data_IF_267935825673
#
_entry.id   IF_267935825673
#
_cell.length_a   1.000
_cell.length_b   1.000
_cell.length_c   1.000
_cell.angle_alpha   90.00
_cell.angle_beta   90.00
_cell.angle_gamma   90.00
#
_symmetry.space_group_name_H-M   'P 1'
#
loop_
_entity.id
_entity.type
_entity.pdbx_description
1 polymer ?
2 non-polymer ?
3 non-polymer ?
4 water ?
#
# COMPACT_ATOMS: atom_id res chain seq x y z
N UNK A 3 -24.09 1.75 -9.04
CA UNK A 3 -23.60 0.67 -8.16
C UNK A 3 -24.66 0.12 -7.23
N UNK A 4 -24.61 -1.15 -6.87
CA UNK A 4 -25.47 -1.68 -5.80
C UNK A 4 -25.32 -0.91 -4.48
N UNK A 5 -26.31 -0.96 -3.62
CA UNK A 5 -26.12 -0.39 -2.25
C UNK A 5 -25.07 -1.16 -1.49
N UNK A 6 -24.17 -0.49 -0.76
CA UNK A 6 -23.26 -1.20 0.14
C UNK A 6 -24.08 -2.04 1.14
N UNK A 7 -23.54 -3.18 1.52
CA UNK A 7 -24.27 -4.08 2.41
C UNK A 7 -23.62 -4.01 3.81
N UNK A 8 -24.21 -3.25 4.73
CA UNK A 8 -23.59 -3.12 6.03
C UNK A 8 -23.70 -4.35 6.87
N UNK A 9 -24.75 -5.16 6.73
CA UNK A 9 -24.84 -6.41 7.48
C UNK A 9 -23.71 -7.32 7.04
N UNK A 10 -23.44 -7.37 5.73
CA UNK A 10 -22.31 -8.14 5.21
C UNK A 10 -20.96 -7.60 5.73
N UNK A 11 -20.79 -6.27 5.73
CA UNK A 11 -19.57 -5.74 6.30
C UNK A 11 -19.41 -6.12 7.75
N UNK A 12 -20.49 -6.02 8.52
CA UNK A 12 -20.43 -6.39 9.95
C UNK A 12 -19.94 -7.84 10.09
N UNK A 13 -20.49 -8.73 9.25
CA UNK A 13 -20.11 -10.16 9.32
C UNK A 13 -18.66 -10.34 8.93
N UNK A 14 -18.16 -9.60 7.96
CA UNK A 14 -16.75 -9.73 7.58
C UNK A 14 -15.90 -9.37 8.78
N UNK A 15 -16.17 -8.26 9.44
CA UNK A 15 -15.31 -7.84 10.55
C UNK A 15 -15.39 -8.86 11.69
N UNK A 16 -16.59 -9.38 11.96
CA UNK A 16 -16.74 -10.34 13.04
C UNK A 16 -16.00 -11.61 12.73
N UNK A 17 -16.04 -12.05 11.46
CA UNK A 17 -15.25 -13.23 11.06
C UNK A 17 -13.78 -12.96 11.22
N UNK A 18 -13.28 -11.81 10.81
CA UNK A 18 -11.87 -11.49 10.98
C UNK A 18 -11.43 -11.56 12.45
N UNK A 19 -12.24 -11.02 13.35
CA UNK A 19 -11.92 -11.16 14.79
C UNK A 19 -11.83 -12.63 15.18
N UNK A 20 -12.77 -13.45 14.68
CA UNK A 20 -12.77 -14.87 15.08
C UNK A 20 -11.53 -15.56 14.55
N UNK A 21 -10.85 -14.99 13.56
CA UNK A 21 -9.69 -15.61 12.95
C UNK A 21 -8.39 -15.03 13.49
N UNK A 22 -8.46 -14.07 14.42
CA UNK A 22 -7.25 -13.63 15.10
C UNK A 22 -6.98 -12.16 14.97
N UNK A 23 -7.79 -11.40 14.27
CA UNK A 23 -7.60 -9.95 14.27
C UNK A 23 -8.05 -9.39 15.61
N UNK A 24 -7.25 -8.63 16.34
CA UNK A 24 -7.74 -8.00 17.56
C UNK A 24 -8.85 -7.01 17.24
N UNK A 25 -8.74 -6.29 16.14
CA UNK A 25 -9.69 -5.25 15.72
C UNK A 25 -9.77 -5.26 14.19
N UNK A 26 -10.92 -4.81 13.69
CA UNK A 26 -11.09 -4.73 12.23
C UNK A 26 -12.10 -3.64 11.99
N UNK A 27 -11.93 -2.87 10.89
CA UNK A 27 -12.83 -1.73 10.66
C UNK A 27 -12.86 -1.44 9.17
N UNK A 28 -13.88 -0.68 8.78
CA UNK A 28 -14.08 -0.33 7.36
C UNK A 28 -14.85 0.97 7.26
N UNK A 29 -14.46 1.78 6.25
CA UNK A 29 -15.21 2.98 5.96
C UNK A 29 -15.49 3.02 4.47
N UNK A 30 -16.74 3.28 4.12
CA UNK A 30 -17.11 3.47 2.70
C UNK A 30 -17.56 4.89 2.52
N UNK A 31 -17.04 5.52 1.50
CA UNK A 31 -17.57 6.84 1.08
C UNK A 31 -18.36 6.52 -0.19
N UNK A 32 -19.69 6.47 -0.09
CA UNK A 32 -20.56 6.12 -1.19
C UNK A 32 -21.15 7.41 -1.77
N UNK A 33 -20.40 8.07 -2.60
CA UNK A 33 -20.88 9.29 -3.26
C UNK A 33 -21.47 10.26 -2.25
N UNK A 34 -20.78 10.47 -1.13
CA UNK A 34 -21.21 11.45 -0.16
C UNK A 34 -22.04 10.93 0.98
N UNK A 35 -22.37 9.64 1.01
CA UNK A 35 -23.02 8.98 2.12
C UNK A 35 -21.99 8.05 2.75
N UNK A 36 -21.74 8.19 4.04
CA UNK A 36 -20.69 7.42 4.71
C UNK A 36 -21.23 6.14 5.32
N UNK A 37 -20.46 5.06 5.21
CA UNK A 37 -20.71 3.85 5.99
C UNK A 37 -19.48 3.62 6.87
N UNK A 38 -19.64 3.31 8.14
CA UNK A 38 -18.45 3.09 8.98
C UNK A 38 -18.81 2.04 10.03
N UNK A 39 -17.93 1.03 10.11
CA UNK A 39 -18.12 -0.07 11.05
C UNK A 39 -16.75 -0.46 11.63
N UNK A 40 -16.79 -0.91 12.87
CA UNK A 40 -15.54 -1.37 13.51
C UNK A 40 -15.89 -2.40 14.57
N UNK A 41 -15.01 -3.33 14.82
CA UNK A 41 -15.27 -4.28 15.91
C UNK A 41 -13.92 -4.58 16.54
N UNK A 42 -13.91 -4.76 17.86
CA UNK A 42 -12.68 -5.21 18.52
C UNK A 42 -11.80 -4.06 18.99
N UNK A 43 -10.51 -4.37 19.15
CA UNK A 43 -9.65 -3.51 19.95
C UNK A 43 -8.51 -2.97 19.12
N UNK A 44 -8.21 -1.70 19.35
CA UNK A 44 -7.00 -1.04 18.85
C UNK A 44 -5.78 -1.46 19.65
N UNK A 45 -5.94 -1.64 20.95
CA UNK A 45 -4.86 -2.08 21.83
C UNK A 45 -5.39 -3.27 22.60
N UNK A 46 -4.83 -4.45 22.35
CA UNK A 46 -5.43 -5.64 23.00
C UNK A 46 -5.04 -5.76 24.43
N UNK A 47 -3.98 -5.07 24.85
CA UNK A 47 -3.54 -5.13 26.24
C UNK A 47 -4.33 -4.17 27.11
N UNK A 48 -4.62 -2.96 26.60
CA UNK A 48 -5.41 -2.04 27.40
C UNK A 48 -6.90 -2.19 27.15
N UNK A 49 -7.27 -2.85 26.04
CA UNK A 49 -8.66 -3.04 25.72
C UNK A 49 -9.27 -1.87 25.01
N UNK A 50 -8.54 -0.83 24.64
CA UNK A 50 -9.13 0.31 23.96
C UNK A 50 -9.76 -0.09 22.63
N UNK A 51 -11.03 0.25 22.38
CA UNK A 51 -11.72 -0.14 21.20
C UNK A 51 -11.13 0.49 19.96
N UNK A 52 -11.13 -0.30 18.87
CA UNK A 52 -10.74 0.25 17.56
C UNK A 52 -11.88 1.07 17.00
N UNK A 53 -11.54 2.11 16.23
CA UNK A 53 -12.55 2.95 15.55
C UNK A 53 -12.08 3.31 14.16
N UNK A 54 -12.95 3.76 13.27
CA UNK A 54 -12.56 4.07 11.89
C UNK A 54 -11.75 5.36 11.82
N UNK A 55 -11.58 6.10 12.92
CA UNK A 55 -10.66 7.27 12.85
C UNK A 55 -9.26 6.94 13.33
N UNK A 56 -8.99 5.72 13.78
CA UNK A 56 -7.64 5.40 14.23
C UNK A 56 -6.65 5.39 13.08
N UNK A 57 -5.52 6.06 13.28
CA UNK A 57 -4.51 5.96 12.24
C UNK A 57 -3.82 4.61 12.25
N UNK A 58 -3.21 4.30 11.11
CA UNK A 58 -2.58 3.00 10.96
C UNK A 58 -1.51 3.06 9.88
N UNK A 59 -0.70 2.01 9.82
CA UNK A 59 0.34 1.91 8.77
C UNK A 59 -0.26 1.26 7.54
N UNK A 60 -0.20 1.95 6.41
CA UNK A 60 -0.91 1.49 5.20
C UNK A 60 -0.07 0.56 4.34
N UNK A 61 1.18 0.30 4.73
CA UNK A 61 2.02 -0.61 3.93
C UNK A 61 2.08 -0.21 2.48
N UNK A 62 1.90 -1.22 1.62
CA UNK A 62 2.14 -1.01 0.20
C UNK A 62 1.15 -0.09 -0.50
N UNK A 63 0.11 0.40 0.17
CA UNK A 63 -0.65 1.52 -0.37
C UNK A 63 0.29 2.68 -0.66
N UNK A 64 1.41 2.78 0.08
CA UNK A 64 2.43 3.78 -0.21
C UNK A 64 2.88 3.76 -1.67
N UNK A 65 2.88 2.59 -2.29
CA UNK A 65 3.31 2.55 -3.69
C UNK A 65 2.46 3.45 -4.58
N UNK A 66 1.14 3.55 -4.27
CA UNK A 66 0.32 4.43 -5.08
C UNK A 66 0.67 5.89 -4.88
N UNK A 67 1.03 6.26 -3.64
CA UNK A 67 1.47 7.64 -3.41
C UNK A 67 2.76 7.91 -4.16
N UNK A 68 3.73 6.98 -4.10
CA UNK A 68 4.97 7.13 -4.87
C UNK A 68 4.69 7.26 -6.36
N UNK A 69 3.78 6.40 -6.87
CA UNK A 69 3.45 6.42 -8.32
C UNK A 69 2.82 7.76 -8.71
N UNK A 70 1.93 8.32 -7.89
CA UNK A 70 1.34 9.60 -8.24
C UNK A 70 2.41 10.68 -8.35
N UNK A 71 3.37 10.70 -7.39
CA UNK A 71 4.43 11.71 -7.52
C UNK A 71 5.19 11.50 -8.83
N UNK A 72 5.58 10.26 -9.12
CA UNK A 72 6.33 10.04 -10.35
C UNK A 72 5.51 10.44 -11.58
N UNK A 73 4.23 10.15 -11.58
CA UNK A 73 3.45 10.51 -12.78
C UNK A 73 3.27 12.00 -12.89
N UNK A 74 3.21 12.75 -11.80
CA UNK A 74 3.22 14.24 -11.93
C UNK A 74 4.55 14.68 -12.48
N UNK A 75 5.67 14.01 -12.13
CA UNK A 75 6.96 14.38 -12.73
C UNK A 75 6.97 14.09 -14.21
N UNK A 76 6.30 13.04 -14.66
CA UNK A 76 6.14 12.82 -16.11
C UNK A 76 5.35 13.95 -16.71
N UNK A 77 4.22 14.36 -16.12
CA UNK A 77 3.46 15.51 -16.61
C UNK A 77 4.32 16.77 -16.72
N UNK A 78 5.26 16.96 -15.79
CA UNK A 78 6.13 18.16 -15.77
C UNK A 78 7.30 18.06 -16.73
N UNK A 79 7.46 16.91 -17.43
CA UNK A 79 8.55 16.76 -18.39
C UNK A 79 9.85 16.34 -17.76
N UNK A 80 9.81 15.90 -16.52
CA UNK A 80 11.03 15.58 -15.78
C UNK A 80 11.41 14.11 -15.83
N UNK A 81 10.50 13.29 -16.33
CA UNK A 81 10.63 11.84 -16.25
C UNK A 81 9.96 11.26 -17.48
N UNK A 82 10.58 10.31 -18.13
CA UNK A 82 9.99 9.58 -19.25
C UNK A 82 9.84 8.15 -18.80
N UNK A 83 8.61 7.63 -18.83
CA UNK A 83 8.39 6.28 -18.31
C UNK A 83 9.19 5.22 -19.06
N UNK A 84 9.53 5.46 -20.35
CA UNK A 84 10.23 4.41 -21.08
C UNK A 84 11.73 4.65 -21.06
N UNK A 85 12.23 5.69 -20.37
CA UNK A 85 13.69 5.80 -20.21
C UNK A 85 14.16 4.76 -19.20
N UNK A 86 15.42 4.38 -19.34
CA UNK A 86 16.03 3.46 -18.39
C UNK A 86 16.18 4.09 -17.02
N UNK A 87 16.04 3.28 -15.98
CA UNK A 87 16.31 3.76 -14.63
C UNK A 87 17.71 4.38 -14.56
N UNK A 88 18.69 3.69 -15.18
CA UNK A 88 20.09 4.14 -15.07
C UNK A 88 20.32 5.46 -15.77
N UNK A 89 19.42 5.89 -16.67
CA UNK A 89 19.53 7.25 -17.19
C UNK A 89 19.48 8.27 -16.07
N UNK A 90 18.62 8.05 -15.05
CA UNK A 90 18.46 9.04 -13.98
C UNK A 90 19.31 8.72 -12.75
N UNK A 91 19.61 7.44 -12.57
CA UNK A 91 20.34 6.96 -11.41
C UNK A 91 21.54 6.15 -11.94
N UNK A 92 22.59 6.85 -12.38
CA UNK A 92 23.60 6.14 -13.18
C UNK A 92 24.26 5.07 -12.32
N UNK A 93 24.53 3.94 -12.97
CA UNK A 93 25.20 2.86 -12.29
C UNK A 93 24.30 2.09 -11.33
N UNK A 94 23.03 2.43 -11.16
CA UNK A 94 22.29 1.78 -10.08
C UNK A 94 22.01 0.32 -10.35
N UNK A 95 21.46 -0.01 -11.53
CA UNK A 95 21.03 -1.38 -11.82
C UNK A 95 22.03 -2.03 -12.75
N UNK A 96 22.18 -3.35 -12.71
CA UNK A 96 23.16 -4.03 -13.57
C UNK A 96 22.71 -4.04 -15.02
N UNK A 97 21.45 -3.72 -15.32
CA UNK A 97 20.92 -3.79 -16.69
C UNK A 97 20.43 -2.41 -17.05
N UNK A 98 21.08 -1.74 -18.00
CA UNK A 98 20.74 -0.37 -18.38
C UNK A 98 19.50 -0.40 -19.25
N UNK A 99 18.83 -1.51 -19.47
CA UNK A 99 17.60 -1.55 -20.26
C UNK A 99 16.35 -1.61 -19.36
N UNK A 100 16.54 -1.79 -18.05
CA UNK A 100 15.35 -1.77 -17.16
C UNK A 100 14.82 -0.35 -17.12
N UNK A 101 13.51 -0.22 -17.43
CA UNK A 101 12.93 1.12 -17.55
C UNK A 101 12.06 1.49 -16.34
N UNK A 102 11.74 2.77 -16.25
CA UNK A 102 10.92 3.27 -15.15
C UNK A 102 9.55 2.61 -15.20
N UNK A 103 8.95 2.43 -16.36
CA UNK A 103 7.63 1.80 -16.50
C UNK A 103 7.69 0.37 -16.02
N UNK A 104 8.77 -0.34 -16.37
CA UNK A 104 8.91 -1.72 -15.90
C UNK A 104 9.00 -1.75 -14.38
N UNK A 105 9.76 -0.85 -13.74
CA UNK A 105 9.83 -0.86 -12.25
C UNK A 105 8.47 -0.59 -11.69
N UNK A 106 7.75 0.40 -12.23
CA UNK A 106 6.47 0.79 -11.61
C UNK A 106 5.37 -0.25 -11.74
N UNK A 107 5.54 -1.16 -12.70
CA UNK A 107 4.55 -2.24 -12.91
C UNK A 107 5.06 -3.59 -12.47
N UNK A 108 6.19 -3.64 -11.75
CA UNK A 108 6.76 -4.90 -11.27
C UNK A 108 7.11 -5.82 -12.42
N UNK A 109 7.61 -5.27 -13.55
CA UNK A 109 8.07 -6.13 -14.66
C UNK A 109 9.57 -6.01 -14.82
N UNK A 110 10.26 -5.52 -13.81
CA UNK A 110 11.69 -5.22 -13.98
C UNK A 110 12.58 -6.44 -13.75
N UNK A 111 12.07 -7.47 -13.10
CA UNK A 111 12.90 -8.60 -12.67
C UNK A 111 13.69 -8.36 -11.41
N UNK A 112 13.60 -7.19 -10.76
CA UNK A 112 14.41 -7.01 -9.56
C UNK A 112 13.95 -7.92 -8.43
N UNK A 113 14.89 -8.59 -7.80
CA UNK A 113 14.57 -9.52 -6.74
C UNK A 113 14.07 -8.75 -5.51
N UNK A 114 13.09 -9.32 -4.82
CA UNK A 114 12.54 -8.62 -3.65
C UNK A 114 13.34 -8.98 -2.40
N UNK A 115 14.13 -8.04 -1.91
CA UNK A 115 14.98 -8.28 -0.74
C UNK A 115 14.16 -8.70 0.49
N UNK A 116 12.88 -8.33 0.53
CA UNK A 116 12.13 -8.65 1.74
C UNK A 116 11.87 -10.16 1.86
N UNK A 117 12.03 -10.96 0.81
CA UNK A 117 11.97 -12.40 0.97
C UNK A 117 13.15 -12.92 1.79
N UNK A 118 14.28 -12.20 1.80
CA UNK A 118 15.37 -12.61 2.67
C UNK A 118 15.06 -12.17 4.08
N UNK A 119 14.58 -10.95 4.23
CA UNK A 119 14.42 -10.36 5.57
C UNK A 119 13.41 -11.13 6.41
N UNK A 120 12.32 -11.59 5.77
CA UNK A 120 11.19 -12.07 6.55
C UNK A 120 10.95 -13.56 6.37
N UNK A 121 12.01 -14.31 6.02
CA UNK A 121 11.85 -15.76 5.96
C UNK A 121 11.29 -16.33 7.24
N UNK A 122 11.67 -15.75 8.37
CA UNK A 122 11.07 -16.01 9.68
C UNK A 122 10.38 -14.74 10.14
N UNK A 123 9.07 -14.78 10.42
CA UNK A 123 8.26 -13.57 10.58
C UNK A 123 8.71 -12.73 11.74
N UNK A 124 8.69 -13.31 12.95
CA UNK A 124 9.00 -12.48 14.12
C UNK A 124 10.49 -12.21 14.20
N UNK A 125 11.42 -13.15 14.02
CA UNK A 125 12.83 -12.80 14.05
C UNK A 125 13.13 -11.76 13.00
N UNK A 126 12.52 -11.85 11.81
CA UNK A 126 12.83 -10.84 10.77
C UNK A 126 12.36 -9.45 11.17
N UNK A 127 11.15 -9.41 11.75
CA UNK A 127 10.67 -8.13 12.27
C UNK A 127 11.61 -7.60 13.32
N UNK A 128 12.03 -8.44 14.27
CA UNK A 128 12.92 -7.95 15.32
C UNK A 128 14.21 -7.46 14.71
N UNK A 129 14.65 -8.07 13.63
CA UNK A 129 15.90 -7.66 13.00
C UNK A 129 15.75 -6.29 12.36
N UNK A 130 14.65 -5.96 11.68
CA UNK A 130 14.64 -4.72 10.89
C UNK A 130 13.92 -3.60 11.62
N UNK A 131 13.17 -3.85 12.70
CA UNK A 131 12.21 -2.84 13.16
C UNK A 131 12.87 -1.55 13.60
N UNK A 132 14.08 -1.63 14.12
CA UNK A 132 14.82 -0.46 14.59
C UNK A 132 16.01 -0.13 13.72
N UNK A 133 16.08 -0.67 12.52
CA UNK A 133 17.17 -0.33 11.59
C UNK A 133 16.77 0.85 10.73
N UNK A 134 17.78 1.62 10.37
CA UNK A 134 17.64 2.70 9.37
C UNK A 134 18.50 2.33 8.16
N UNK A 135 17.89 2.19 7.02
CA UNK A 135 18.55 1.85 5.80
C UNK A 135 18.61 3.07 4.88
N UNK A 136 19.64 3.23 4.06
CA UNK A 136 19.54 4.17 2.95
C UNK A 136 18.77 3.48 1.85
N UNK A 137 18.34 4.23 0.85
CA UNK A 137 17.75 3.62 -0.33
C UNK A 137 18.77 2.68 -0.99
N UNK A 138 20.01 3.16 -1.13
CA UNK A 138 21.04 2.36 -1.79
C UNK A 138 21.26 1.04 -1.03
N UNK A 139 21.18 1.04 0.31
CA UNK A 139 21.34 -0.19 1.07
C UNK A 139 20.36 -1.25 0.62
N UNK A 140 19.11 -0.83 0.43
CA UNK A 140 18.08 -1.81 0.05
C UNK A 140 18.27 -2.28 -1.38
N UNK A 141 18.67 -1.36 -2.30
CA UNK A 141 18.98 -1.81 -3.66
C UNK A 141 20.12 -2.84 -3.64
N UNK A 142 21.16 -2.54 -2.86
CA UNK A 142 22.30 -3.46 -2.83
C UNK A 142 21.84 -4.82 -2.33
N UNK A 143 20.93 -4.88 -1.34
CA UNK A 143 20.44 -6.16 -0.84
C UNK A 143 19.74 -6.88 -1.95
N UNK A 144 18.93 -6.20 -2.76
CA UNK A 144 18.27 -6.88 -3.90
C UNK A 144 19.30 -7.42 -4.86
N UNK A 145 20.32 -6.60 -5.18
CA UNK A 145 21.23 -6.88 -6.30
C UNK A 145 22.19 -8.02 -5.95
N UNK A 146 22.26 -8.42 -4.67
CA UNK A 146 23.02 -9.60 -4.31
C UNK A 146 22.46 -10.82 -5.03
N UNK A 147 21.22 -10.80 -5.44
CA UNK A 147 20.53 -11.87 -6.10
C UNK A 147 20.50 -11.63 -7.58
N UNK A 148 20.22 -12.62 -8.40
CA UNK A 148 20.27 -12.02 -9.80
C UNK A 148 18.92 -11.33 -9.99
N UNK A 149 18.63 -10.93 -11.19
CA UNK A 149 17.23 -10.67 -11.52
C UNK A 149 16.51 -11.99 -11.75
N UNK A 150 15.18 -11.92 -11.69
CA UNK A 150 14.42 -13.17 -11.73
C UNK A 150 13.87 -13.40 -13.12
N UNK A 151 13.93 -12.41 -14.01
CA UNK A 151 13.42 -12.55 -15.36
C UNK A 151 13.96 -11.38 -16.18
N UNK A 152 13.83 -11.49 -17.52
CA UNK A 152 14.24 -10.42 -18.42
C UNK A 152 13.46 -9.15 -18.19
N UNK A 153 14.01 -7.96 -18.43
CA UNK A 153 13.21 -6.75 -18.21
C UNK A 153 11.94 -6.75 -19.07
N UNK A 154 10.89 -6.34 -18.37
CA UNK A 154 9.56 -6.17 -18.94
C UNK A 154 8.81 -7.46 -19.14
N UNK A 155 9.46 -8.62 -18.90
CA UNK A 155 9.00 -9.91 -19.38
C UNK A 155 7.91 -10.65 -18.62
N UNK A 156 7.64 -10.35 -17.39
CA UNK A 156 7.00 -11.15 -16.38
C UNK A 156 6.64 -10.18 -15.25
N UNK A 157 5.43 -10.28 -14.73
CA UNK A 157 5.08 -9.60 -13.49
C UNK A 157 5.64 -10.39 -12.31
N UNK A 158 6.33 -9.68 -11.47
CA UNK A 158 6.85 -10.27 -10.23
C UNK A 158 6.89 -9.18 -9.19
N UNK A 159 5.93 -9.18 -8.26
CA UNK A 159 5.91 -8.10 -7.27
C UNK A 159 7.20 -7.99 -6.52
N UNK A 160 7.68 -6.76 -6.38
CA UNK A 160 8.93 -6.62 -5.61
C UNK A 160 8.99 -5.26 -4.98
N UNK A 161 9.19 -5.19 -3.66
CA UNK A 161 9.39 -3.89 -2.97
C UNK A 161 10.56 -3.14 -3.57
N UNK A 162 11.59 -3.83 -4.07
CA UNK A 162 12.72 -3.14 -4.66
C UNK A 162 12.26 -2.12 -5.69
N UNK A 163 11.24 -2.44 -6.47
CA UNK A 163 10.78 -1.50 -7.50
C UNK A 163 10.42 -0.14 -6.90
N UNK A 164 9.78 -0.16 -5.70
CA UNK A 164 9.32 1.15 -5.18
C UNK A 164 10.36 1.75 -4.25
N UNK A 165 11.44 1.02 -3.93
CA UNK A 165 12.67 1.68 -3.45
C UNK A 165 13.28 2.48 -4.58
N UNK A 166 13.41 1.86 -5.77
CA UNK A 166 13.87 2.66 -6.91
C UNK A 166 12.98 3.85 -7.11
N UNK A 167 11.67 3.69 -6.95
CA UNK A 167 10.74 4.83 -7.15
C UNK A 167 11.12 5.98 -6.23
N UNK A 168 11.38 5.70 -4.94
CA UNK A 168 11.73 6.76 -3.96
C UNK A 168 13.05 7.40 -4.36
N UNK A 169 14.01 6.60 -4.85
CA UNK A 169 15.28 7.19 -5.27
C UNK A 169 15.12 8.12 -6.45
N UNK A 170 14.23 7.72 -7.37
CA UNK A 170 13.98 8.59 -8.51
C UNK A 170 13.32 9.90 -8.08
N UNK A 171 12.32 9.80 -7.21
CA UNK A 171 11.69 11.03 -6.72
C UNK A 171 12.74 11.95 -6.11
N UNK A 172 13.59 11.43 -5.24
CA UNK A 172 14.51 12.35 -4.52
C UNK A 172 15.56 12.89 -5.45
N UNK A 173 16.01 12.07 -6.39
CA UNK A 173 17.06 12.57 -7.32
C UNK A 173 16.48 13.64 -8.22
N UNK A 174 15.32 13.38 -8.82
CA UNK A 174 14.83 14.33 -9.83
C UNK A 174 14.29 15.60 -9.21
N UNK A 175 13.82 15.56 -7.96
CA UNK A 175 13.26 16.76 -7.33
C UNK A 175 14.24 17.47 -6.44
N UNK A 176 15.27 16.79 -5.97
CA UNK A 176 16.17 17.39 -4.97
C UNK A 176 15.52 17.47 -3.61
N UNK A 177 14.35 16.86 -3.39
CA UNK A 177 13.68 16.91 -2.10
C UNK A 177 13.47 15.51 -1.55
N UNK A 178 13.17 15.45 -0.27
CA UNK A 178 12.85 14.14 0.31
C UNK A 178 11.49 13.63 -0.18
N UNK A 179 11.26 12.32 -0.10
CA UNK A 179 9.91 11.84 -0.42
C UNK A 179 8.90 12.40 0.55
N UNK A 180 9.23 12.64 1.82
CA UNK A 180 8.19 13.22 2.68
C UNK A 180 7.74 14.56 2.15
N UNK A 181 8.68 15.43 1.71
CA UNK A 181 8.31 16.72 1.23
C UNK A 181 7.45 16.61 -0.04
N UNK A 182 7.80 15.71 -0.95
CA UNK A 182 7.07 15.57 -2.20
C UNK A 182 5.67 15.02 -1.93
N UNK A 183 5.56 14.03 -1.06
CA UNK A 183 4.20 13.55 -0.71
C UNK A 183 3.39 14.70 -0.12
N UNK A 184 3.99 15.47 0.80
CA UNK A 184 3.22 16.56 1.47
C UNK A 184 2.77 17.57 0.43
N UNK A 185 3.67 18.03 -0.42
CA UNK A 185 3.33 19.19 -1.28
C UNK A 185 2.45 18.75 -2.44
N UNK A 186 2.58 17.53 -2.91
CA UNK A 186 1.87 17.09 -4.12
C UNK A 186 0.58 16.36 -3.85
N UNK A 187 0.43 15.80 -2.63
CA UNK A 187 -0.71 14.95 -2.35
C UNK A 187 -1.33 15.33 -1.02
N UNK A 188 -0.58 15.29 0.09
CA UNK A 188 -1.25 15.44 1.40
C UNK A 188 -1.83 16.85 1.58
N UNK A 189 -1.06 17.86 1.28
CA UNK A 189 -1.64 19.21 1.45
C UNK A 189 -2.74 19.46 0.46
N UNK A 190 -2.60 19.25 -0.87
CA UNK A 190 -3.69 19.58 -1.79
C UNK A 190 -4.99 18.86 -1.48
N UNK A 191 -4.92 17.61 -0.99
CA UNK A 191 -6.16 16.88 -0.66
C UNK A 191 -6.54 17.05 0.81
N UNK A 192 -5.82 17.84 1.60
CA UNK A 192 -6.09 18.06 3.00
C UNK A 192 -6.19 16.74 3.75
N UNK A 193 -5.19 15.88 3.55
CA UNK A 193 -5.13 14.58 4.22
C UNK A 193 -4.50 14.76 5.59
N UNK A 194 -5.29 15.24 6.55
CA UNK A 194 -4.75 15.66 7.83
C UNK A 194 -4.39 14.49 8.75
N UNK A 195 -4.78 13.27 8.38
CA UNK A 195 -4.40 12.08 9.14
C UNK A 195 -3.28 11.28 8.43
N UNK A 196 -2.66 11.90 7.42
CA UNK A 196 -1.71 11.14 6.60
C UNK A 196 -0.33 11.70 6.78
N UNK A 197 0.65 10.85 7.02
CA UNK A 197 2.00 11.22 7.36
C UNK A 197 3.02 10.29 6.73
N UNK A 198 4.22 10.79 6.57
CA UNK A 198 5.40 10.01 6.24
C UNK A 198 6.49 10.56 7.15
N UNK A 199 6.82 9.77 8.18
CA UNK A 199 7.67 10.26 9.29
C UNK A 199 8.98 9.50 9.37
N UNK A 200 9.23 8.60 8.40
CA UNK A 200 10.44 7.77 8.47
C UNK A 200 11.67 8.59 8.80
N UNK A 201 12.57 8.14 9.63
CA UNK A 201 12.56 6.86 10.35
C UNK A 201 11.94 6.88 11.71
N UNK A 202 11.09 7.90 11.99
CA UNK A 202 10.45 7.89 13.31
C UNK A 202 9.54 6.68 13.48
N UNK A 203 9.50 6.14 14.70
CA UNK A 203 8.75 4.97 15.01
C UNK A 203 7.37 5.23 15.63
N UNK A 204 7.11 6.48 16.00
CA UNK A 204 5.87 6.89 16.61
C UNK A 204 4.80 7.08 15.54
N UNK A 205 3.58 6.61 15.83
CA UNK A 205 2.48 6.95 14.93
C UNK A 205 1.76 8.17 15.50
N UNK A 206 1.71 9.30 14.80
CA UNK A 206 1.08 10.49 15.37
C UNK A 206 -0.38 10.28 15.70
N UNK A 207 -0.81 10.82 16.84
CA UNK A 207 -2.21 10.79 17.19
C UNK A 207 -2.71 9.43 17.56
N UNK A 208 -4.02 9.36 17.78
CA UNK A 208 -4.67 8.11 18.18
C UNK A 208 -4.60 7.11 17.05
N UNK A 209 -4.12 5.91 17.36
CA UNK A 209 -3.85 4.91 16.31
C UNK A 209 -4.21 3.52 16.78
N UNK A 210 -4.43 2.66 15.81
CA UNK A 210 -4.54 1.23 16.11
C UNK A 210 -3.12 0.71 16.33
N UNK A 211 -2.91 -0.08 17.35
CA UNK A 211 -1.65 -0.81 17.46
C UNK A 211 -1.70 -2.00 16.51
N UNK A 212 -0.52 -2.44 16.07
CA UNK A 212 -0.42 -3.57 15.13
C UNK A 212 0.02 -4.78 15.89
N UNK A 213 -0.52 -5.95 15.54
CA UNK A 213 -0.19 -7.18 16.23
C UNK A 213 0.27 -8.21 15.23
N UNK A 214 1.56 -8.51 15.27
CA UNK A 214 2.11 -9.47 14.32
C UNK A 214 1.84 -10.88 14.78
N UNK A 215 1.26 -11.72 13.89
CA UNK A 215 1.00 -13.11 14.23
C UNK A 215 2.26 -13.90 14.03
N UNK A 216 2.70 -14.73 15.01
CA UNK A 216 3.95 -15.46 14.84
C UNK A 216 3.73 -16.64 13.90
N UNK A 217 4.82 -17.20 13.37
CA UNK A 217 4.71 -18.38 12.49
C UNK A 217 4.18 -19.60 13.19
N UNK A 218 4.36 -19.70 14.48
CA UNK A 218 3.88 -20.83 15.28
C UNK A 218 2.38 -20.69 15.49
N UNK A 219 1.59 -21.63 15.02
CA UNK A 219 0.16 -21.61 15.24
C UNK A 219 -0.14 -21.49 16.73
N UNK A 220 -1.06 -20.60 17.08
CA UNK A 220 -1.45 -20.46 18.45
C UNK A 220 -0.53 -19.55 19.25
N UNK A 221 0.57 -19.10 18.66
CA UNK A 221 1.55 -18.33 19.46
C UNK A 221 1.06 -16.94 19.81
N UNK A 222 1.70 -16.43 20.85
CA UNK A 222 1.33 -15.12 21.33
C UNK A 222 1.60 -14.03 20.31
N UNK A 223 0.72 -13.04 20.20
CA UNK A 223 0.91 -11.95 19.24
C UNK A 223 2.01 -11.00 19.77
N UNK A 224 2.70 -10.42 18.80
CA UNK A 224 3.78 -9.45 19.05
C UNK A 224 3.32 -8.06 18.72
N UNK A 225 3.44 -7.10 19.62
CA UNK A 225 3.11 -5.71 19.28
C UNK A 225 4.16 -5.17 18.31
N UNK A 226 3.72 -4.86 17.09
CA UNK A 226 4.63 -4.43 16.03
C UNK A 226 4.33 -2.98 15.64
N UNK A 227 3.58 -2.24 16.48
CA UNK A 227 3.15 -0.90 16.18
C UNK A 227 4.31 0.02 15.82
N UNK A 228 5.35 0.07 16.67
CA UNK A 228 6.38 1.13 16.54
C UNK A 228 7.65 0.58 15.88
N UNK A 229 7.90 1.00 14.65
CA UNK A 229 9.04 0.53 13.89
C UNK A 229 9.36 1.61 12.88
N UNK A 230 10.57 1.52 12.33
CA UNK A 230 10.99 2.61 11.43
C UNK A 230 10.34 2.47 10.06
N UNK A 231 9.99 1.23 9.67
CA UNK A 231 9.57 0.89 8.30
C UNK A 231 10.65 1.31 7.30
N UNK A 232 11.89 1.35 7.77
CA UNK A 232 12.99 1.80 6.89
C UNK A 232 13.32 0.79 5.80
N UNK A 233 12.90 -0.48 6.06
CA UNK A 233 13.08 -1.54 5.08
C UNK A 233 12.13 -1.33 3.91
N UNK A 234 11.15 -0.43 3.99
CA UNK A 234 10.25 -0.18 2.83
C UNK A 234 10.26 1.27 2.34
N UNK A 235 10.18 2.26 3.23
CA UNK A 235 10.27 3.67 2.81
C UNK A 235 9.23 3.99 1.75
N UNK A 236 9.62 4.42 0.56
CA UNK A 236 8.66 4.76 -0.51
C UNK A 236 7.95 3.56 -1.06
N UNK A 237 8.25 2.35 -0.60
CA UNK A 237 7.47 1.16 -0.92
C UNK A 237 6.41 0.84 0.15
N UNK A 238 6.46 1.48 1.32
CA UNK A 238 5.57 0.99 2.38
C UNK A 238 5.41 1.79 3.64
N UNK A 239 5.96 3.01 3.82
CA UNK A 239 5.98 3.62 5.17
C UNK A 239 4.93 4.67 5.41
N UNK A 240 3.99 4.98 4.53
CA UNK A 240 2.93 5.97 4.85
C UNK A 240 2.02 5.50 5.99
N UNK A 241 1.61 6.49 6.79
CA UNK A 241 0.58 6.35 7.83
C UNK A 241 -0.67 7.09 7.38
N UNK A 242 -1.85 6.54 7.57
CA UNK A 242 -3.06 7.25 7.14
C UNK A 242 -4.27 6.78 7.95
N UNK A 243 -5.42 7.13 7.44
CA UNK A 243 -6.71 6.79 8.03
C UNK A 243 -7.65 6.28 6.95
N UNK A 244 -8.75 5.66 7.35
CA UNK A 244 -9.70 5.20 6.32
C UNK A 244 -10.27 6.42 5.55
N UNK A 245 -10.59 7.53 6.23
CA UNK A 245 -11.15 8.64 5.50
C UNK A 245 -10.12 9.18 4.52
N UNK A 246 -8.85 9.29 4.91
CA UNK A 246 -7.87 9.87 4.01
C UNK A 246 -7.56 8.95 2.84
N UNK A 247 -7.51 7.62 3.03
CA UNK A 247 -7.26 6.76 1.85
C UNK A 247 -8.47 6.79 0.91
N UNK A 248 -9.68 6.90 1.46
CA UNK A 248 -10.86 7.05 0.61
C UNK A 248 -10.70 8.34 -0.19
N UNK A 249 -10.33 9.45 0.46
CA UNK A 249 -10.20 10.70 -0.29
C UNK A 249 -9.14 10.56 -1.34
N UNK A 250 -8.01 9.94 -1.01
CA UNK A 250 -6.92 9.80 -1.99
C UNK A 250 -7.31 9.00 -3.20
N UNK A 251 -7.88 7.77 -3.01
CA UNK A 251 -8.20 6.99 -4.21
C UNK A 251 -9.37 7.57 -4.99
N UNK A 252 -10.31 8.23 -4.31
CA UNK A 252 -11.37 8.92 -5.07
C UNK A 252 -10.77 10.02 -5.92
N UNK A 253 -9.83 10.79 -5.34
CA UNK A 253 -9.20 11.90 -6.12
C UNK A 253 -8.43 11.33 -7.29
N UNK A 254 -7.72 10.23 -7.05
CA UNK A 254 -6.91 9.64 -8.12
C UNK A 254 -7.85 9.26 -9.26
N UNK A 255 -8.88 8.47 -8.97
CA UNK A 255 -9.69 7.85 -10.03
C UNK A 255 -10.59 8.88 -10.72
N UNK A 256 -10.95 9.95 -9.98
CA UNK A 256 -11.77 11.00 -10.60
C UNK A 256 -10.90 12.00 -11.32
N UNK A 257 -9.58 11.86 -11.43
CA UNK A 257 -8.77 12.63 -12.34
C UNK A 257 -8.14 13.85 -11.70
N UNK A 258 -8.03 13.94 -10.38
CA UNK A 258 -7.58 15.17 -9.73
C UNK A 258 -6.08 15.18 -9.49
N UNK A 259 -5.37 14.08 -9.67
CA UNK A 259 -3.97 14.04 -9.24
C UNK A 259 -2.93 14.03 -10.33
N UNK A 260 -3.33 14.05 -11.61
CA UNK A 260 -2.39 14.06 -12.71
C UNK A 260 -3.16 14.28 -13.99
N UNK A 261 -2.47 14.42 -15.12
CA UNK A 261 -3.20 14.57 -16.38
C UNK A 261 -3.99 13.31 -16.71
N UNK A 262 -4.99 13.44 -17.58
CA UNK A 262 -5.72 12.26 -18.06
C UNK A 262 -4.73 11.29 -18.72
N UNK A 263 -3.73 11.83 -19.44
CA UNK A 263 -2.80 10.92 -20.15
C UNK A 263 -2.07 10.05 -19.18
N UNK A 264 -1.59 10.68 -18.10
CA UNK A 264 -0.81 9.87 -17.15
C UNK A 264 -1.71 8.93 -16.34
N UNK A 265 -2.96 9.27 -16.04
CA UNK A 265 -3.84 8.31 -15.36
C UNK A 265 -4.07 7.15 -16.27
N UNK A 266 -4.18 7.39 -17.60
CA UNK A 266 -4.36 6.23 -18.51
C UNK A 266 -3.15 5.32 -18.47
N UNK A 267 -1.95 5.90 -18.40
CA UNK A 267 -0.73 5.05 -18.32
C UNK A 267 -0.77 4.26 -17.02
N UNK A 268 -1.25 4.90 -15.93
CA UNK A 268 -1.31 4.23 -14.64
C UNK A 268 -2.22 3.03 -14.62
N UNK A 269 -3.20 3.03 -15.52
CA UNK A 269 -4.23 1.98 -15.60
C UNK A 269 -4.00 1.04 -16.77
N UNK A 270 -2.78 0.97 -17.33
CA UNK A 270 -2.49 -0.07 -18.33
C UNK A 270 -2.17 -1.33 -17.54
N UNK A 271 -3.07 -2.29 -17.55
CA UNK A 271 -2.94 -3.43 -16.65
C UNK A 271 -2.04 -4.51 -17.19
N UNK A 272 -1.15 -4.93 -16.28
CA UNK A 272 -0.38 -6.16 -16.40
C UNK A 272 -1.09 -7.25 -15.61
N UNK A 273 -1.26 -8.42 -16.18
CA UNK A 273 -1.95 -9.48 -15.46
C UNK A 273 -1.24 -9.95 -14.23
N UNK A 274 -1.99 -10.05 -13.12
CA UNK A 274 -1.45 -10.57 -11.86
C UNK A 274 -1.94 -11.98 -11.66
N UNK A 275 -3.26 -12.12 -11.76
CA UNK A 275 -3.93 -13.43 -11.72
C UNK A 275 -5.25 -13.28 -12.47
N UNK A 276 -6.09 -14.31 -12.46
CA UNK A 276 -7.26 -14.23 -13.37
C UNK A 276 -8.26 -13.16 -12.93
N UNK A 277 -8.13 -12.59 -11.74
CA UNK A 277 -9.08 -11.55 -11.29
C UNK A 277 -8.34 -10.28 -10.86
N UNK A 278 -7.09 -10.11 -11.25
CA UNK A 278 -6.30 -8.98 -10.80
C UNK A 278 -5.32 -8.49 -11.85
N UNK A 279 -5.13 -7.19 -11.84
CA UNK A 279 -4.13 -6.53 -12.68
C UNK A 279 -3.24 -5.59 -11.83
N UNK A 280 -2.13 -5.19 -12.41
CA UNK A 280 -1.30 -4.19 -11.78
C UNK A 280 -0.94 -3.18 -12.84
N UNK A 281 -1.10 -1.91 -12.55
CA UNK A 281 -0.82 -0.84 -13.50
C UNK A 281 0.53 -0.22 -13.17
N UNK A 282 0.55 1.07 -12.80
CA UNK A 282 1.79 1.74 -12.32
C UNK A 282 1.53 2.09 -10.88
N UNK A 283 2.01 1.27 -9.95
CA UNK A 283 1.74 1.49 -8.53
C UNK A 283 0.25 1.44 -8.19
N UNK A 284 -0.53 0.61 -8.84
CA UNK A 284 -1.99 0.59 -8.77
C UNK A 284 -2.48 -0.83 -9.02
N UNK A 285 -3.43 -1.31 -8.20
CA UNK A 285 -4.03 -2.62 -8.40
C UNK A 285 -5.43 -2.52 -8.93
N UNK A 286 -5.80 -3.51 -9.75
CA UNK A 286 -7.18 -3.72 -10.17
C UNK A 286 -7.64 -5.03 -9.57
N UNK A 287 -8.80 -5.02 -8.89
CA UNK A 287 -9.39 -6.27 -8.45
C UNK A 287 -10.79 -6.40 -9.09
N UNK A 288 -11.08 -7.57 -9.65
CA UNK A 288 -12.33 -7.88 -10.30
C UNK A 288 -13.22 -8.60 -9.31
N UNK A 289 -14.36 -8.03 -8.99
CA UNK A 289 -15.25 -8.56 -7.95
C UNK A 289 -16.27 -9.46 -8.56
N UNK A 290 -16.91 -10.25 -7.66
CA UNK A 290 -17.78 -11.33 -8.19
C UNK A 290 -18.94 -10.83 -8.99
N UNK A 291 -19.42 -9.64 -8.73
CA UNK A 291 -20.60 -9.13 -9.43
C UNK A 291 -20.24 -8.40 -10.69
N UNK A 292 -18.99 -8.56 -11.17
CA UNK A 292 -18.72 -7.98 -12.50
C UNK A 292 -18.28 -6.55 -12.39
N UNK A 293 -17.95 -6.00 -11.25
CA UNK A 293 -17.39 -4.68 -11.02
C UNK A 293 -15.89 -4.85 -10.80
N UNK A 294 -15.08 -3.98 -11.42
CA UNK A 294 -13.69 -3.87 -11.03
C UNK A 294 -13.46 -2.63 -10.16
N UNK A 295 -12.51 -2.76 -9.22
CA UNK A 295 -12.16 -1.64 -8.34
C UNK A 295 -10.64 -1.48 -8.34
N UNK A 296 -10.19 -0.29 -7.93
CA UNK A 296 -8.86 0.21 -8.24
C UNK A 296 -8.25 0.81 -7.00
N UNK A 297 -7.01 0.44 -6.68
CA UNK A 297 -6.41 0.98 -5.45
C UNK A 297 -5.21 0.15 -5.06
N UNK A 298 -5.09 -0.23 -3.81
CA UNK A 298 -3.94 -1.02 -3.41
C UNK A 298 -4.24 -1.70 -2.10
N UNK A 299 -3.60 -2.84 -1.88
CA UNK A 299 -3.55 -3.50 -0.61
C UNK A 299 -2.30 -3.06 0.14
N UNK A 300 -2.26 -3.32 1.44
CA UNK A 300 -1.07 -3.12 2.23
C UNK A 300 -0.88 -4.19 3.27
N UNK A 301 0.33 -4.63 3.64
CA UNK A 301 0.55 -5.63 4.69
C UNK A 301 1.67 -5.51 5.71
N UNK A 302 1.98 -4.41 6.32
CA UNK A 302 3.19 -4.14 7.09
C UNK A 302 2.96 -4.85 8.41
N UNK A 303 3.97 -5.09 9.22
CA UNK A 303 3.78 -5.97 10.37
C UNK A 303 2.70 -5.44 11.28
N UNK A 304 1.67 -6.27 11.47
CA UNK A 304 0.55 -5.94 12.32
C UNK A 304 -0.61 -5.24 11.63
N UNK A 305 -0.54 -4.94 10.34
CA UNK A 305 -1.64 -4.21 9.70
C UNK A 305 -1.90 -4.71 8.27
N UNK A 306 -3.14 -5.12 8.04
CA UNK A 306 -3.60 -5.45 6.70
C UNK A 306 -4.59 -4.38 6.23
N UNK A 307 -4.33 -3.79 5.07
CA UNK A 307 -5.15 -2.74 4.51
C UNK A 307 -5.69 -3.11 3.14
N UNK A 308 -6.95 -2.76 2.88
CA UNK A 308 -7.50 -2.74 1.53
C UNK A 308 -8.01 -1.35 1.27
N UNK A 309 -7.61 -0.68 0.21
CA UNK A 309 -8.12 0.65 -0.11
C UNK A 309 -8.39 0.70 -1.60
N UNK A 310 -9.68 0.74 -1.96
CA UNK A 310 -10.06 0.61 -3.37
C UNK A 310 -11.23 1.52 -3.69
N UNK A 311 -11.28 2.00 -4.92
CA UNK A 311 -12.35 2.88 -5.38
C UNK A 311 -12.91 2.40 -6.69
N UNK A 312 -14.14 2.83 -6.99
CA UNK A 312 -14.70 2.53 -8.31
C UNK A 312 -13.99 3.33 -9.39
N UNK A 313 -14.27 2.96 -10.65
CA UNK A 313 -13.55 3.55 -11.76
C UNK A 313 -13.66 5.07 -11.77
N UNK A 314 -14.79 5.68 -11.40
CA UNK A 314 -14.90 7.14 -11.46
C UNK A 314 -14.65 7.79 -10.10
N UNK A 315 -14.20 6.99 -9.12
CA UNK A 315 -13.89 7.52 -7.80
C UNK A 315 -15.09 7.78 -6.94
N UNK A 316 -16.33 7.56 -7.40
CA UNK A 316 -17.45 8.00 -6.56
C UNK A 316 -17.70 7.10 -5.38
N UNK A 317 -17.28 5.85 -5.40
CA UNK A 317 -17.38 5.05 -4.17
C UNK A 317 -15.95 4.59 -3.82
N UNK A 318 -15.56 4.79 -2.58
CA UNK A 318 -14.24 4.31 -2.14
C UNK A 318 -14.42 3.57 -0.81
N UNK A 319 -13.55 2.62 -0.59
CA UNK A 319 -13.63 1.77 0.61
C UNK A 319 -12.24 1.58 1.17
N UNK A 320 -12.06 1.71 2.45
CA UNK A 320 -10.80 1.37 3.10
C UNK A 320 -11.13 0.51 4.29
N UNK A 321 -10.49 -0.65 4.36
CA UNK A 321 -10.63 -1.59 5.47
C UNK A 321 -9.29 -1.90 6.07
N UNK A 322 -9.26 -2.11 7.38
CA UNK A 322 -8.02 -2.36 8.13
C UNK A 322 -8.31 -3.45 9.16
N UNK A 323 -7.42 -4.42 9.26
CA UNK A 323 -7.38 -5.32 10.43
C UNK A 323 -6.01 -5.15 11.04
N UNK A 324 -5.93 -5.00 12.36
CA UNK A 324 -4.62 -4.77 12.99
C UNK A 324 -3.93 -6.06 13.39
N UNK A 325 -3.85 -6.97 12.40
CA UNK A 325 -2.88 -8.06 12.52
C UNK A 325 -2.27 -8.26 11.13
N UNK A 326 -1.21 -9.06 11.08
CA UNK A 326 -0.68 -9.55 9.79
C UNK A 326 -0.09 -10.91 10.01
N UNK A 327 0.51 -11.46 8.97
CA UNK A 327 0.95 -12.86 8.98
C UNK A 327 -0.21 -13.76 9.41
N UNK A 328 -1.38 -13.53 8.83
CA UNK A 328 -2.60 -14.30 9.15
C UNK A 328 -3.43 -14.33 7.90
N UNK A 329 -3.20 -15.39 7.09
CA UNK A 329 -3.85 -15.36 5.78
C UNK A 329 -5.35 -15.53 5.93
N UNK A 330 -5.86 -16.20 6.97
CA UNK A 330 -7.33 -16.24 7.13
C UNK A 330 -7.87 -14.81 7.23
N UNK A 331 -7.25 -14.00 8.07
CA UNK A 331 -7.71 -12.62 8.22
C UNK A 331 -7.54 -11.85 6.92
N UNK A 332 -6.41 -12.02 6.24
CA UNK A 332 -6.23 -11.28 4.99
C UNK A 332 -7.31 -11.61 4.00
N UNK A 333 -7.60 -12.91 3.84
CA UNK A 333 -8.59 -13.35 2.85
C UNK A 333 -9.97 -12.85 3.27
N UNK A 334 -10.28 -12.92 4.57
CA UNK A 334 -11.59 -12.43 5.03
C UNK A 334 -11.73 -10.95 4.76
N UNK A 335 -10.69 -10.16 5.06
CA UNK A 335 -10.86 -8.69 4.90
C UNK A 335 -11.09 -8.32 3.46
N UNK A 336 -10.62 -9.11 2.49
CA UNK A 336 -10.91 -8.81 1.09
C UNK A 336 -12.40 -8.80 0.81
N UNK A 337 -13.17 -9.55 1.62
CA UNK A 337 -14.62 -9.58 1.38
C UNK A 337 -15.28 -8.25 1.67
N UNK A 338 -14.62 -7.33 2.40
CA UNK A 338 -15.23 -6.00 2.53
C UNK A 338 -15.49 -5.40 1.14
N UNK A 339 -14.68 -5.67 0.14
CA UNK A 339 -14.89 -5.06 -1.17
C UNK A 339 -16.15 -5.61 -1.80
N UNK A 340 -16.36 -6.92 -1.66
CA UNK A 340 -17.63 -7.50 -2.15
C UNK A 340 -18.81 -6.86 -1.47
N UNK A 341 -18.82 -6.79 -0.14
CA UNK A 341 -20.02 -6.24 0.50
C UNK A 341 -20.18 -4.76 0.16
N UNK A 342 -19.10 -4.02 0.04
CA UNK A 342 -19.23 -2.57 -0.13
C UNK A 342 -19.56 -2.19 -1.56
N UNK A 343 -19.11 -2.98 -2.56
CA UNK A 343 -19.35 -2.61 -3.94
C UNK A 343 -20.41 -3.48 -4.59
N UNK A 344 -20.45 -4.79 -4.33
CA UNK A 344 -21.46 -5.68 -4.90
C UNK A 344 -22.73 -5.70 -4.07
N UNK A 345 -22.66 -5.39 -2.80
CA UNK A 345 -23.93 -5.32 -2.02
C UNK A 345 -24.44 -6.71 -1.65
N UNK A 346 -25.68 -6.73 -1.16
CA UNK A 346 -26.29 -7.99 -0.71
C UNK A 346 -26.42 -8.92 -1.91
N UNK A 347 -26.21 -10.20 -1.63
CA UNK A 347 -26.53 -11.27 -2.55
C UNK A 347 -28.03 -11.33 -2.83
X LIG B 1 6.42 -8.37 4.04
X LIG B 1 6.59 -8.96 5.44
X LIG B 1 5.61 -7.11 4.07
X LIG B 1 5.18 -9.06 6.04
X LIG B 1 5.81 -6.30 2.78
X LIG B 1 4.99 -5.23 2.76
X LIG B 1 6.56 -6.62 1.90
X LIG B 1 4.65 -4.32 1.69
X LIG B 1 5.17 -2.98 2.14
X LIG B 1 5.19 -4.76 0.35
X LIG B 1 4.35 -2.09 2.50
X LIG B 1 5.05 -10.12 7.17
X LIG B 1 5.14 -11.49 6.75
X LIG B 1 3.65 -9.90 7.77
X LIG B 1 6.21 -12.26 7.05
X LIG B 1 6.24 -13.59 6.34
X LIG B 1 7.08 -11.88 7.80
X LIG B 1 7.25 -14.44 6.99
X LIG B 1 3.56 -9.01 8.60
X LIG B 1 2.71 -10.59 7.42
X LIG B 1 6.40 -2.81 2.20
X LIG C 1 1.93 -7.21 -0.74
X LIG C 1 1.50 -5.87 -0.37
X LIG C 1 0.60 -5.86 0.87
X LIG C 1 0.70 -5.20 -1.48
X LIG C 1 -0.38 -4.65 -1.12
X LIG C 1 1.13 -5.09 -2.63
#
# INVERSE_FOLDING_TARGET
ADLPAPDDTGLQAVLHTALSQGAPGAMVRVDDNGTIHQLSEGVADRATGRAITTTDRFRVGSVTKSFSAVVLLQLVDEGKLDLDASVNTYLPGLLPDDRITVRQVMSHRSGLYDYTNDMFAQTVPGFESVRNKVFSYQDLITLSLKHGVTNAPGAAYSYSNTNFVVAGMLIEKLTGHSVATEYQNRIFTPLNLTDTFYVHPDTVIPGTHANGYLTPDEAGGALVDSTEQTVSWAQSAGAVISSTQDLDTFFSALMSGQLMSAAQLAQMQQWTTVNSTQGYGLGLRRRDLSCGISVYGHTGTVQGYYTYAFASKDGKRSVTALANTSNNVNVLNTMARTLESAFCGKPTT
REY C1 C2 C3 C4 C5 N1 O1 C6 C7 C8 O2 C9 N3 C10 C11 C12 O3 N4 O4 O5 O6
DAL N CA CB C O OXT
#
